data_IF_330810092604
#
_entry.id   IF_330810092604
#
_cell.length_a   1.000
_cell.length_b   1.000
_cell.length_c   1.000
_cell.angle_alpha   90.00
_cell.angle_beta   90.00
_cell.angle_gamma   90.00
#
_symmetry.space_group_name_H-M   'P 1'
#
loop_
_entity.id
_entity.type
_entity.pdbx_description
1 polymer ?
#
# COMPACT_ATOMS: atom_id res chain seq x y z
N UNK A 1 0.53 5.41 -31.58
CA UNK A 1 1.14 4.98 -29.94
C UNK A 1 -0.13 5.56 -28.99
N UNK A 2 -0.03 3.82 -27.97
CA UNK A 2 -0.98 4.33 -27.21
C UNK A 2 -0.49 5.04 -26.15
N UNK A 3 -0.87 6.55 -25.43
CA UNK A 3 -0.79 7.18 -23.78
C UNK A 3 -0.23 6.26 -22.93
N UNK A 4 0.75 6.71 -22.49
CA UNK A 4 1.23 5.36 -21.02
C UNK A 4 -0.33 5.60 -19.91
N UNK A 5 -0.68 6.55 -19.78
CA UNK A 5 -0.98 6.79 -18.32
C UNK A 5 -2.71 6.48 -19.43
N UNK A 6 -3.08 6.68 -20.01
CA UNK A 6 -4.44 5.65 -20.85
C UNK A 6 -4.55 4.34 -20.60
N UNK A 7 -2.60 3.49 -21.34
CA UNK A 7 -2.58 2.79 -21.22
C UNK A 7 -2.73 2.08 -19.70
N UNK A 8 -1.94 2.81 -18.58
CA UNK A 8 -1.71 2.31 -17.19
C UNK A 8 -3.43 1.95 -16.81
N UNK A 9 -3.73 3.18 -17.08
CA UNK A 9 -5.07 3.20 -16.43
C UNK A 9 -6.33 1.87 -17.05
N UNK A 10 -6.44 1.91 -18.32
CA UNK A 10 -7.40 0.90 -18.37
C UNK A 10 -6.72 -0.52 -18.67
N UNK A 11 -5.72 -0.59 -18.53
CA UNK A 11 -5.09 -2.45 -18.82
C UNK A 11 -4.55 -2.84 -16.91
N UNK A 12 -4.51 -1.78 -15.87
CA UNK A 12 -4.31 -2.19 -14.69
C UNK A 12 -5.55 -2.33 -14.11
N UNK A 13 -6.95 -1.86 -14.61
CA UNK A 13 -8.12 -1.77 -14.13
C UNK A 13 -8.87 -3.23 -13.59
N UNK A 14 -8.77 -4.07 -14.05
CA UNK A 14 -9.10 -5.47 -13.35
C UNK A 14 -8.31 -5.50 -11.88
N UNK A 15 -6.97 -5.87 -11.88
CA UNK A 15 -6.16 -5.82 -10.65
C UNK A 15 -6.82 -4.55 -9.86
N UNK A 16 -6.69 -3.45 -9.87
CA UNK A 16 -7.21 -2.73 -8.93
C UNK A 16 -8.81 -2.58 -8.46
N UNK A 17 -9.66 -3.49 -9.15
CA UNK A 17 -11.04 -3.95 -9.29
C UNK A 17 -10.50 -5.11 -8.17
N UNK A 18 -9.45 -5.93 -8.52
CA UNK A 18 -9.71 -7.10 -7.60
C UNK A 18 -9.31 -6.93 -6.18
N UNK A 19 -7.77 -6.06 -5.96
CA UNK A 19 -7.15 -5.60 -4.68
C UNK A 19 -8.35 -4.64 -4.00
N UNK A 20 -9.34 -3.87 -4.35
CA UNK A 20 -10.46 -3.52 -3.88
C UNK A 20 -11.61 -4.32 -3.13
N UNK A 21 -11.57 -5.23 -3.73
CA UNK A 21 -12.63 -6.72 -3.36
C UNK A 21 -11.71 -7.79 -2.24
N UNK A 22 -10.62 -7.53 -2.32
CA UNK A 22 -10.10 -8.33 -1.56
C UNK A 22 -9.58 -8.15 -0.25
N UNK A 23 -9.52 -9.03 1.21
CA UNK A 23 -9.56 -8.72 2.39
C UNK A 23 -8.30 -8.61 2.18
N UNK A 24 -7.81 -7.04 3.51
CA UNK A 24 -8.18 -6.77 3.92
C UNK A 24 -8.82 -5.47 3.79
N UNK A 25 -8.71 -4.93 2.20
CA UNK A 25 -8.79 -3.92 1.47
C UNK A 25 -10.40 -3.62 1.36
N UNK A 26 -11.16 -4.76 1.34
CA UNK A 26 -12.86 -5.23 1.40
C UNK A 26 -13.41 -4.36 2.54
N UNK A 27 -12.74 -4.09 3.63
CA UNK A 27 -13.37 -3.01 4.94
C UNK A 27 -14.13 -1.62 4.39
N UNK A 28 -12.84 -1.05 3.41
CA UNK A 28 -13.67 0.10 2.75
C UNK A 28 -14.67 0.16 1.77
N UNK A 29 -15.82 -0.77 1.32
CA UNK A 29 -17.01 -0.85 1.38
C UNK A 29 -18.05 -0.29 2.05
N UNK A 30 -18.95 0.38 1.44
CA UNK A 30 -19.76 1.37 1.85
C UNK A 30 -20.63 0.32 3.21
N UNK A 31 -21.07 -0.56 2.94
CA UNK A 31 -21.69 -1.27 4.44
C UNK A 31 -21.08 -1.63 5.22
N UNK A 32 -19.49 -2.24 5.50
CA UNK A 32 -18.65 -2.66 5.80
C UNK A 32 -18.76 -1.64 7.48
N UNK A 33 -18.25 -2.67 8.51
CA UNK A 33 -18.75 -2.02 9.94
C UNK A 33 -16.85 -2.17 10.14
N UNK A 34 -15.88 -0.76 10.70
CA UNK A 34 -15.08 -0.66 11.20
C UNK A 34 -14.63 -2.07 11.81
N UNK A 35 -13.49 -2.34 11.08
CA UNK A 35 -12.72 -3.43 12.01
C UNK A 35 -11.55 -3.31 12.04
N UNK A 36 -11.06 -3.28 13.31
CA UNK A 36 -9.68 -3.19 13.65
C UNK A 36 -8.47 -4.03 13.38
N UNK A 37 -8.84 -4.69 13.54
CA UNK A 37 -8.03 -5.87 13.29
C UNK A 37 -7.33 -5.66 11.60
N UNK A 38 -8.31 -5.61 10.79
CA UNK A 38 -8.42 -5.31 9.33
C UNK A 38 -7.72 -4.04 8.89
N UNK A 39 -7.80 -3.26 9.88
CA UNK A 39 -7.43 -1.36 9.56
C UNK A 39 -5.84 -1.63 9.83
N UNK A 40 -5.34 -2.48 11.10
CA UNK A 40 -4.23 -2.78 10.96
C UNK A 40 -3.58 -3.65 10.51
N UNK A 41 -4.04 -4.75 9.95
CA UNK A 41 -3.52 -5.46 8.76
C UNK A 41 -3.23 -4.95 7.12
N UNK A 42 -3.98 -3.80 7.27
CA UNK A 42 -3.89 -2.68 5.85
C UNK A 42 -2.85 -1.87 5.89
N UNK A 43 -2.80 -1.05 7.56
CA UNK A 43 -1.89 -0.28 7.49
C UNK A 43 -0.32 -1.22 7.44
N UNK A 44 0.01 -2.22 8.08
CA UNK A 44 1.14 -3.23 7.63
C UNK A 44 1.42 -3.66 5.97
N UNK A 45 0.59 -3.89 5.18
CA UNK A 45 0.43 -4.22 4.10
C UNK A 45 0.93 -2.88 3.63
N UNK A 46 0.70 -1.51 3.47
CA UNK A 46 0.60 -0.52 3.06
C UNK A 46 1.99 0.36 3.36
N UNK A 47 2.90 -0.51 4.95
CA UNK A 47 4.02 -0.12 4.81
C UNK A 47 4.74 -1.14 4.20
N UNK A 48 4.86 -2.10 4.11
CA UNK A 48 5.48 -2.99 3.57
C UNK A 48 5.63 -2.71 1.55
N UNK A 49 4.54 -2.42 1.37
CA UNK A 49 4.34 -1.82 0.02
C UNK A 49 5.01 -0.18 -0.07
N UNK A 50 4.92 0.88 0.18
CA UNK A 50 5.52 2.10 0.57
C UNK A 50 7.27 1.74 0.79
N UNK A 51 7.49 0.72 1.72
CA UNK A 51 8.88 0.60 1.72
C UNK A 51 9.70 0.27 1.05
N UNK A 52 9.19 -0.78 0.34
CA UNK A 52 9.46 -1.73 -1.19
C UNK A 52 10.07 -0.75 -2.33
N UNK A 53 8.52 -0.02 -2.50
CA UNK A 53 8.23 0.94 -3.67
C UNK A 53 9.37 2.38 -3.65
N UNK A 54 9.57 2.57 -2.19
CA UNK A 54 10.36 3.81 -2.16
C UNK A 54 12.15 3.20 -2.07
N UNK A 55 12.24 1.97 -1.77
CA UNK A 55 13.61 1.43 -2.59
C UNK A 55 13.90 1.10 -4.08
N UNK A 56 12.79 0.87 -4.52
CA UNK A 56 13.01 0.38 -5.71
C UNK A 56 13.32 1.62 -6.58
N UNK A 57 12.25 2.61 -6.64
CA UNK A 57 12.46 4.19 -6.86
C UNK A 57 13.91 4.83 -6.60
N UNK A 58 14.69 4.61 -5.38
CA UNK A 58 15.69 5.29 -5.19
C UNK A 58 16.84 4.79 -5.66
N UNK A 59 16.66 3.15 -6.34
CA UNK A 59 18.02 2.41 -6.35
C UNK A 59 17.80 2.86 -7.55
N UNK A 60 16.31 3.11 -8.26
CA UNK A 60 16.41 3.13 -10.12
C UNK A 60 17.43 4.59 -10.25
N UNK A 61 16.92 5.52 -9.40
CA UNK A 61 17.34 6.71 -9.66
C UNK A 61 18.63 7.54 -9.41
N UNK A 62 19.03 6.19 -8.65
CA UNK A 62 20.79 6.33 -8.59
C UNK A 62 21.21 6.08 -9.60
N UNK A 63 20.38 4.65 -10.77
CA UNK A 63 20.94 4.90 -11.98
C UNK A 63 21.03 5.51 -13.25
N UNK A 64 19.63 6.22 -12.58
CA UNK A 64 19.00 6.69 -13.70
C UNK A 64 18.45 8.19 -12.98
N UNK A 65 19.63 9.08 -12.75
CA UNK A 65 19.33 10.67 -12.19
C UNK A 65 18.25 11.68 -12.65
N UNK A 66 18.01 11.24 -13.78
CA UNK A 66 17.11 12.30 -14.13
C UNK A 66 15.49 11.81 -13.67
N UNK A 67 15.69 10.77 -13.28
CA UNK A 67 14.12 10.37 -12.30
C UNK A 67 13.89 10.99 -11.29
N UNK A 68 14.90 11.37 -10.37
CA UNK A 68 14.85 12.10 -9.74
C UNK A 68 13.74 12.94 -9.55
N UNK A 69 13.27 13.99 -10.06
CA UNK A 69 12.40 14.61 -10.46
C UNK A 69 11.17 13.65 -9.57
N UNK A 70 10.65 13.15 -10.82
CA UNK A 70 9.42 12.32 -10.17
C UNK A 70 9.42 11.30 -8.54
N UNK A 71 10.64 10.92 -8.46
CA UNK A 71 11.03 9.96 -7.11
C UNK A 71 10.82 11.22 -5.59
N UNK A 72 11.09 12.19 -6.10
CA UNK A 72 10.74 13.17 -4.96
C UNK A 72 9.79 13.63 -4.77
N UNK A 73 8.84 13.18 -5.10
CA UNK A 73 6.80 13.66 -5.63
C UNK A 73 6.51 12.41 -4.55
N UNK A 74 7.23 11.53 -3.78
CA UNK A 74 6.22 10.41 -3.25
C UNK A 74 6.27 10.93 -1.68
N UNK A 75 7.34 11.33 -1.46
CA UNK A 75 7.52 12.11 -0.12
C UNK A 75 7.61 10.75 1.44
N UNK A 76 8.54 9.87 0.61
CA UNK A 76 8.20 8.76 1.39
C UNK A 76 8.65 8.67 2.81
N UNK A 77 9.54 9.48 3.53
CA UNK A 77 9.90 9.88 4.59
C UNK A 77 8.13 10.26 5.48
N UNK A 78 7.64 11.05 5.04
CA UNK A 78 6.53 11.53 5.63
C UNK A 78 5.36 10.29 5.62
N UNK A 79 5.42 9.52 4.71
CA UNK A 79 4.47 8.25 4.65
C UNK A 79 4.64 7.36 5.33
N UNK A 80 6.11 7.01 5.51
CA UNK A 80 6.84 5.87 6.29
C UNK A 80 6.51 6.28 8.13
N UNK A 81 7.14 7.39 8.18
CA UNK A 81 6.74 8.32 9.64
C UNK A 81 5.32 7.84 10.19
N UNK A 82 4.12 8.31 9.25
CA UNK A 82 3.05 8.43 9.80
C UNK A 82 2.19 7.17 9.38
N UNK A 83 2.67 5.93 8.69
CA UNK A 83 2.49 4.87 8.59
C UNK A 83 3.22 3.76 10.43
N UNK A 84 3.49 3.95 10.64
CA UNK A 84 4.53 3.81 12.22
C UNK A 84 4.06 4.27 13.28
N UNK A 85 3.58 5.37 13.19
CA UNK A 85 2.53 6.38 14.35
C UNK A 85 1.58 5.60 14.24
N UNK A 86 0.37 5.44 13.32
CA UNK A 86 -0.66 4.82 13.37
C UNK A 86 -0.49 3.63 13.69
N UNK A 87 0.19 2.14 13.13
CA UNK A 87 0.54 1.11 13.81
C UNK A 87 0.91 0.85 15.17
N UNK A 88 1.29 1.73 15.48
CA UNK A 88 2.12 2.21 17.12
C UNK A 88 0.92 2.40 17.77
N UNK A 89 -0.26 3.47 17.62
CA UNK A 89 -1.01 3.83 18.57
C UNK A 89 -2.10 2.82 18.30
N UNK A 90 -1.97 2.18 17.37
CA UNK A 90 -3.16 1.26 17.43
C UNK A 90 -2.56 -0.42 17.85
N UNK A 91 -2.38 -0.43 18.16
CA UNK A 91 -1.26 -2.00 18.82
C UNK A 91 -1.07 -1.66 20.29
N UNK A 92 -0.80 -0.32 20.61
CA UNK A 92 -0.62 0.08 21.93
C UNK A 92 -2.46 -0.06 22.72
N UNK A 93 -3.22 0.83 21.68
CA UNK A 93 -4.66 0.75 22.59
C UNK A 93 -4.99 -0.83 22.43
N UNK A 94 -4.74 -1.90 21.52
CA UNK A 94 -4.93 -3.15 22.08
C UNK A 94 -4.36 -4.10 22.97
N UNK A 95 -3.36 -3.60 23.17
CA UNK A 95 -2.15 -4.06 24.45
C UNK A 95 -3.08 -3.67 25.86
N UNK A 96 -3.44 -2.20 25.70
CA UNK A 96 -3.84 -1.80 26.97
C UNK A 96 -5.41 -2.09 27.29
N UNK A 97 -6.03 -2.12 26.10
CA UNK A 97 -7.65 -3.19 26.81
C UNK A 97 -7.74 -4.85 26.73
N UNK A 98 -6.68 -5.29 26.64
CA UNK A 98 -6.11 -6.48 26.80
C UNK A 98 -5.62 -6.63 28.29
N UNK A 99 -5.01 -5.51 28.69
CA UNK A 99 -4.41 -5.53 30.40
C UNK A 99 -5.91 -5.35 31.34
N UNK A 100 -6.66 -4.18 30.72
CA UNK A 100 -7.68 -3.97 31.92
C UNK A 100 -8.58 -4.60 31.82
N UNK A 101 -8.83 -5.79 30.59
CA UNK A 101 -9.39 -6.95 30.37
C UNK A 101 -9.27 -8.13 31.56
N UNK A 102 -7.53 -8.48 31.64
CA UNK A 102 -7.34 -9.36 32.69
C UNK A 102 -7.03 -9.01 33.83
N UNK A 103 -7.25 -7.82 34.51
CA UNK A 103 -7.15 -6.73 35.77
C UNK A 103 -8.87 -7.07 36.12
N UNK A 104 -9.36 -6.98 35.36
CA UNK A 104 -10.85 -7.19 35.99
C UNK A 104 -11.59 -8.84 35.79
N UNK A 105 -10.99 -9.56 35.30
CA UNK A 105 -11.28 -10.87 35.63
C UNK A 105 -10.11 -11.84 36.19
N UNK A 106 -9.19 -11.19 36.70
CA UNK A 106 -7.75 -12.49 37.59
C UNK A 106 -8.75 -11.81 39.03
N UNK A 107 -9.08 -13.27 39.19
CA UNK A 107 -8.64 -14.34 40.52
C UNK A 107 -7.81 -15.23 40.19
N UNK A 108 -6.77 -15.13 41.15
CA UNK A 108 -5.55 -15.79 41.06
C UNK A 108 -5.04 -16.96 40.46
N UNK A 109 -4.04 -16.65 39.70
CA UNK A 109 -3.23 -18.08 39.39
C UNK A 109 -2.03 -17.46 38.78
N UNK A 110 -0.49 -17.53 39.39
CA UNK A 110 0.68 -16.83 38.77
C UNK A 110 1.43 -18.13 38.30
N UNK A 111 1.73 -17.70 36.63
CA UNK A 111 2.50 -18.02 36.03
C UNK A 111 2.22 -18.19 34.74
N UNK A 112 2.82 -17.05 33.86
CA UNK A 112 3.72 -16.87 32.98
C UNK A 112 4.17 -16.02 31.88
N UNK A 113 5.47 -15.34 31.89
CA UNK A 113 5.82 -14.49 31.28
C UNK A 113 5.54 -14.90 29.43
N UNK A 114 4.53 -13.70 29.61
CA UNK A 114 4.20 -13.76 27.91
C UNK A 114 5.19 -13.22 26.76
N UNK A 115 5.67 -14.52 26.47
CA UNK A 115 6.75 -14.10 25.16
C UNK A 115 6.34 -13.18 23.76
N UNK A 116 6.58 -11.95 24.36
CA UNK A 116 6.13 -11.06 22.71
C UNK A 116 6.60 -12.22 21.67
N UNK A 117 6.03 -12.86 20.98
CA UNK A 117 5.99 -13.51 19.73
C UNK A 117 4.69 -13.21 19.16
N UNK A 118 4.68 -12.84 17.88
CA UNK A 118 3.84 -13.01 16.97
C UNK A 118 2.75 -11.85 16.77
N UNK A 119 3.32 -10.43 16.57
CA UNK A 119 3.22 -10.13 15.41
C UNK A 119 3.16 -10.90 14.30
N UNK A 120 1.91 -11.31 13.25
CA UNK A 120 2.39 -12.11 11.84
C UNK A 120 3.48 -11.07 11.36
N UNK A 121 4.22 -11.28 11.35
CA UNK A 121 5.86 -10.33 10.66
C UNK A 121 5.17 -11.28 9.12
N UNK A 122 5.04 -10.72 8.05
CA UNK A 122 5.01 -10.74 7.03
C UNK A 122 6.61 -11.80 6.89
N UNK A 123 6.76 -12.73 6.57
CA UNK A 123 8.43 -12.98 6.90
C UNK A 123 8.80 -12.91 5.35
N UNK A 124 10.18 -11.37 6.00
CA UNK A 124 11.00 -11.18 4.90
C UNK A 124 11.22 -11.56 3.49
N UNK A 125 11.79 -13.27 3.51
CA UNK A 125 11.89 -13.95 2.57
C UNK A 125 10.91 -14.46 1.46
N UNK A 126 9.61 -14.33 2.39
CA UNK A 126 8.43 -14.65 1.52
C UNK A 126 7.64 -13.37 0.99
N UNK A 127 8.10 -12.35 1.52
CA UNK A 127 8.17 -10.79 1.00
C UNK A 127 8.91 -10.86 -0.37
N UNK A 128 10.33 -10.80 -0.27
CA UNK A 128 11.16 -10.60 -1.50
C UNK A 128 10.88 -11.60 -2.83
N UNK A 129 10.30 -13.07 -2.61
CA UNK A 129 9.99 -13.84 -3.58
C UNK A 129 8.79 -12.99 -4.12
N UNK A 130 7.85 -11.98 -3.87
CA UNK A 130 6.89 -11.28 -3.96
C UNK A 130 7.25 -9.96 -4.77
N UNK A 131 8.21 -9.40 -4.78
CA UNK A 131 8.87 -7.95 -5.20
C UNK A 131 8.75 -8.25 -6.58
N UNK A 132 8.13 -7.08 -7.38
CA UNK A 132 7.85 -7.56 -8.61
C UNK A 132 9.46 -7.53 -9.73
N UNK A 133 9.79 -8.61 -10.50
CA UNK A 133 10.76 -8.69 -11.18
C UNK A 133 10.53 -7.41 -12.60
N UNK A 134 11.24 -6.79 -13.24
CA UNK A 134 11.13 -6.19 -14.18
C UNK A 134 12.24 -6.26 -15.38
N UNK A 135 11.71 -6.19 -16.37
CA UNK A 135 12.45 -6.22 -17.61
C UNK A 135 13.55 -4.64 -17.98
N UNK A 136 12.44 -3.72 -17.50
CA UNK A 136 13.03 -2.27 -17.07
C UNK A 136 13.65 -1.64 -16.20
N UNK A 137 14.35 -1.10 -15.30
CA UNK A 137 14.44 -0.53 -13.54
C UNK A 137 13.36 0.15 -13.67
N UNK A 138 13.36 1.19 -14.93
CA UNK A 138 12.96 2.60 -15.02
C UNK A 138 11.60 2.18 -15.26
N UNK A 139 10.80 1.54 -16.19
CA UNK A 139 9.89 1.02 -16.29
C UNK A 139 8.62 0.88 -14.89
N UNK A 140 9.55 -0.43 -14.07
CA UNK A 140 9.64 -0.71 -12.52
C UNK A 140 9.11 0.59 -11.39
N UNK A 141 10.16 1.18 -11.58
CA UNK A 141 10.07 2.78 -10.89
C UNK A 141 8.76 4.02 -11.60
N UNK A 142 8.78 3.92 -12.83
CA UNK A 142 7.67 4.61 -12.55
C UNK A 142 6.13 3.96 -12.88
N UNK A 143 5.78 2.52 -12.83
CA UNK A 143 4.45 2.10 -12.66
C UNK A 143 4.70 2.32 -11.44
N UNK A 144 5.63 1.77 -10.16
CA UNK A 144 5.34 1.94 -8.84
C UNK A 144 5.01 3.55 -8.22
N UNK A 145 5.63 4.37 -8.79
CA UNK A 145 5.34 5.58 -8.39
C UNK A 145 3.68 5.95 -9.11
N UNK A 146 3.26 5.31 -10.09
CA UNK A 146 1.70 5.50 -10.64
C UNK A 146 1.36 4.98 -9.37
N UNK A 147 1.47 3.66 -8.83
CA UNK A 147 0.66 2.66 -8.22
C UNK A 147 0.41 3.56 -6.82
N UNK A 148 1.36 4.16 -6.67
CA UNK A 148 1.68 5.07 -5.02
C UNK A 148 0.77 6.13 -5.50
N UNK A 149 1.24 7.44 -6.32
CA UNK A 149 -0.04 8.17 -6.87
C UNK A 149 -1.28 8.17 -7.24
N UNK A 150 -1.76 6.58 -7.44
CA UNK A 150 -2.88 6.15 -7.97
C UNK A 150 -3.30 6.29 -6.47
N UNK A 151 -2.67 5.52 -5.65
CA UNK A 151 -3.50 5.46 -3.70
C UNK A 151 -3.94 6.51 -3.39
N UNK A 152 -2.94 7.48 -3.77
CA UNK A 152 -2.91 8.87 -2.80
C UNK A 152 -4.35 9.40 -2.72
N UNK A 153 -5.01 9.26 -4.35
CA UNK A 153 -6.18 9.78 -4.91
C UNK A 153 -7.13 9.54 -3.53
N UNK A 154 -7.25 8.43 -3.79
CA UNK A 154 -8.27 7.33 -2.56
C UNK A 154 -8.03 7.87 -1.20
N UNK A 155 -7.05 7.84 -0.86
CA UNK A 155 -6.92 8.46 0.92
C UNK A 155 -8.00 9.47 1.11
N UNK A 156 -8.29 10.69 0.33
CA UNK A 156 -9.10 11.80 0.81
C UNK A 156 -10.26 11.31 1.36
N UNK A 157 -10.71 9.98 0.56
CA UNK A 157 -12.11 9.63 0.76
C UNK A 157 -12.11 8.45 1.84
N UNK A 158 -10.80 7.90 2.10
CA UNK A 158 -10.88 7.17 3.19
C UNK A 158 -10.58 7.62 4.50
N UNK A 159 -9.91 8.88 4.62
CA UNK A 159 -9.68 9.52 6.28
C UNK A 159 -11.02 10.27 6.53
N UNK A 160 -12.01 11.25 5.40
CA UNK A 160 -13.21 11.19 5.58
C UNK A 160 -14.02 10.47 5.97
N UNK A 161 -13.94 9.48 5.63
CA UNK A 161 -14.69 8.16 6.18
C UNK A 161 -14.51 7.59 7.39
N UNK A 162 -13.36 7.61 8.06
CA UNK A 162 -12.78 7.05 8.96
C UNK A 162 -12.85 8.15 9.97
N UNK A 163 -12.57 9.16 9.94
CA UNK A 163 -12.78 10.47 10.97
C UNK A 163 -14.34 11.30 11.48
N UNK A 164 -15.02 10.98 10.22
CA UNK A 164 -16.68 10.96 10.44
C UNK A 164 -17.37 9.80 11.71
N UNK A 165 -16.43 8.85 11.89
CA UNK A 165 -16.53 7.76 12.90
C UNK A 165 -16.51 8.19 14.59
N UNK A 166 -17.30 8.02 15.31
CA UNK A 166 -17.42 8.18 16.65
C UNK A 166 -16.04 7.48 17.40
N UNK A 167 -15.14 6.87 17.08
CA UNK A 167 -14.07 6.29 17.11
C UNK A 167 -12.97 7.04 17.31
N UNK A 168 -11.88 7.03 17.80
CA UNK A 168 -10.80 7.72 18.03
C UNK A 168 -9.66 7.06 17.13
N UNK A 169 -9.98 7.07 15.54
CA UNK A 169 -9.14 5.58 14.63
C UNK A 169 -7.61 6.77 14.34
N UNK A 170 -6.62 6.58 14.60
CA UNK A 170 -5.12 7.02 13.81
C UNK A 170 -5.81 6.79 12.29
N UNK A 171 -5.25 8.34 11.92
CA UNK A 171 -5.58 8.73 10.01
C UNK A 171 -4.30 9.56 9.72
N UNK A 172 -2.97 9.36 10.30
CA UNK A 172 -1.35 10.45 9.93
C UNK A 172 -1.24 9.58 8.80
N UNK A 173 -1.28 8.30 8.59
CA UNK A 173 -1.07 7.54 7.32
C UNK A 173 -2.19 7.89 6.11
N UNK A 174 -3.43 7.94 6.07
CA UNK A 174 -3.76 8.50 4.85
C UNK A 174 -3.96 10.21 4.63
N UNK A 175 -4.08 10.81 5.93
CA UNK A 175 -3.80 11.76 6.13
C UNK A 175 -2.52 12.45 5.19
N UNK A 176 -0.88 11.42 5.25
CA UNK A 176 -0.14 12.15 4.48
C UNK A 176 -0.27 11.80 3.28
N UNK A 177 -0.84 10.57 2.78
CA UNK A 177 -0.85 9.84 1.57
C UNK A 177 -1.84 11.38 0.63
N UNK A 178 -2.95 11.64 1.25
CA UNK A 178 -3.65 12.35 0.29
C UNK A 178 -3.13 14.15 0.20
N UNK A 179 -1.80 13.79 1.17
CA UNK A 179 -0.64 15.23 1.11
C UNK A 179 -0.44 15.06 -0.25
N UNK A 180 0.19 13.59 -0.92
CA UNK A 180 0.53 13.27 -2.30
C UNK A 180 -0.21 13.65 -3.08
N UNK A 181 -1.35 13.83 -3.08
CA UNK A 181 -2.40 13.45 -4.20
C UNK A 181 -1.87 14.81 -5.27
N UNK A 182 -1.52 16.37 -4.76
CA UNK A 182 -1.16 17.41 -5.48
C UNK A 182 0.02 16.98 -6.54
N UNK A 183 0.70 15.78 -5.87
CA UNK A 183 1.47 15.47 -7.29
C UNK A 183 1.43 14.73 -8.89
N UNK A 184 0.33 14.21 -8.92
CA UNK A 184 -0.56 13.40 -9.60
C UNK A 184 -0.09 14.17 -10.76
N UNK A 185 -1.06 15.40 -11.04
CA UNK A 185 -0.19 16.24 -11.95
C UNK A 185 0.90 16.13 -12.90
N UNK A 186 1.63 16.58 -12.18
CA UNK A 186 3.39 17.26 -12.16
C UNK A 186 3.96 15.71 -12.71
N UNK A 187 3.41 14.75 -12.15
CA UNK A 187 4.18 13.65 -12.48
C UNK A 187 3.83 12.92 -13.59
N UNK A 188 2.71 12.96 -14.03
CA UNK A 188 2.12 12.63 -15.51
C UNK A 188 3.00 13.79 -17.12
N UNK A 189 2.97 15.04 -16.12
CA UNK A 189 4.17 15.71 -16.93
C UNK A 189 5.50 15.48 -17.23
N UNK A 190 5.99 15.15 -16.06
CA UNK A 190 7.00 14.90 -15.87
C UNK A 190 7.79 13.49 -16.24
N UNK A 191 6.86 13.10 -16.38
CA UNK A 191 6.83 11.87 -17.53
C UNK A 191 6.85 11.35 -18.91
N UNK A 192 5.92 12.46 -19.26
CA UNK A 192 5.67 12.50 -20.07
C UNK A 192 6.93 13.07 -21.41
N UNK A 193 7.35 14.29 -20.46
CA UNK A 193 8.75 14.87 -20.92
C UNK A 193 10.33 14.02 -20.30
N UNK A 194 9.95 13.03 -19.66
CA UNK A 194 11.10 12.09 -19.28
C UNK A 194 11.39 11.28 -20.56
N UNK A 195 10.47 10.20 -21.04
CA UNK A 195 10.08 9.20 -22.03
C UNK A 195 11.13 9.72 -23.16
N UNK A 196 11.27 10.72 -24.16
CA UNK A 196 11.75 11.35 -25.16
C UNK A 196 12.93 11.53 -24.35
N UNK A 197 13.55 12.16 -23.31
CA UNK A 197 14.52 12.27 -23.08
C UNK A 197 15.33 11.07 -22.77
N UNK A 198 14.85 10.06 -22.26
CA UNK A 198 15.33 8.76 -22.09
C UNK A 198 15.40 8.23 -23.42
N UNK A 199 14.69 8.34 -24.62
CA UNK A 199 14.59 7.40 -25.88
C UNK A 199 13.71 6.19 -25.87
N UNK A 200 12.69 5.94 -24.61
CA UNK A 200 11.97 5.48 -24.40
C UNK A 200 10.61 5.56 -24.37
N UNK A 201 9.90 6.88 -25.55
CA UNK A 201 8.63 6.92 -26.00
C UNK A 201 8.68 6.12 -27.34
N UNK A 202 8.27 4.80 -26.42
CA UNK A 202 7.57 3.52 -27.57
C UNK A 202 6.98 2.67 -26.90
N UNK A 203 5.99 1.79 -28.07
CA UNK A 203 5.23 1.12 -27.32
C UNK A 203 5.34 -0.07 -26.79
N UNK A 204 7.43 -0.79 -26.69
CA UNK A 204 7.43 -1.74 -26.09
C UNK A 204 7.73 -1.34 -24.35
N UNK A 205 8.16 -0.25 -24.39
CA UNK A 205 8.07 0.85 -22.90
C UNK A 205 6.65 1.02 -21.88
N UNK A 206 5.41 1.46 -22.76
CA UNK A 206 4.38 1.11 -22.77
C UNK A 206 3.61 -0.12 -22.74
N UNK A 207 4.08 -0.95 -22.59
CA UNK A 207 3.83 -2.48 -22.63
C UNK A 207 4.34 -2.66 -21.42
N UNK A 208 5.40 -2.59 -20.89
CA UNK A 208 6.58 -3.17 -19.89
C UNK A 208 6.07 -2.27 -18.65
N UNK A 209 5.61 -1.39 -18.85
CA UNK A 209 5.35 -0.24 -17.68
C UNK A 209 3.73 -0.79 -17.29
N UNK A 210 2.96 -1.07 -18.02
CA UNK A 210 1.68 -1.69 -17.78
C UNK A 210 1.57 -3.16 -17.23
N UNK A 211 3.05 -3.94 -17.98
CA UNK A 211 3.03 -5.13 -16.93
C UNK A 211 3.84 -4.86 -15.26
N UNK A 212 4.87 -4.18 -15.41
CA UNK A 212 4.95 -3.66 -14.04
C UNK A 212 4.32 -3.09 -12.56
N UNK A 213 3.44 -1.76 -13.53
CA UNK A 213 2.55 -1.70 -12.62
C UNK A 213 0.86 -2.65 -12.25
N UNK A 214 0.72 -3.96 -12.92
CA UNK A 214 0.07 -5.00 -12.40
C UNK A 214 1.07 -5.64 -11.65
N UNK A 215 2.16 -6.10 -11.80
CA UNK A 215 2.95 -6.53 -10.90
C UNK A 215 2.91 -6.14 -9.35
N UNK A 216 3.03 -4.69 -9.41
CA UNK A 216 2.67 -3.91 -8.28
C UNK A 216 1.19 -4.02 -7.45
N UNK A 217 0.17 -3.91 -7.99
CA UNK A 217 -0.74 -4.17 -7.60
C UNK A 217 -1.07 -6.40 -6.86
N UNK A 218 -0.32 -6.99 -7.95
CA UNK A 218 -0.51 -8.51 -7.87
C UNK A 218 0.41 -8.40 -6.35
N UNK A 219 1.48 -7.67 -6.06
CA UNK A 219 1.81 -7.70 -5.16
C UNK A 219 1.33 -7.28 -4.22
N UNK A 220 0.50 -5.89 -4.16
CA UNK A 220 -0.58 -5.49 -2.65
C UNK A 220 -1.39 -6.83 -2.62
N UNK A 221 -2.08 -7.24 -3.67
CA UNK A 221 -3.02 -8.51 -3.99
C UNK A 221 -2.61 -9.73 -2.90
N UNK A 222 -1.46 -10.22 -3.24
CA UNK A 222 -0.77 -10.81 -2.47
C UNK A 222 -0.52 -10.65 -0.98
N UNK A 223 -0.10 -9.61 -0.64
CA UNK A 223 0.11 -9.35 0.71
C UNK A 223 -1.39 -9.43 1.35
N UNK A 224 -2.51 -8.89 1.03
CA UNK A 224 -3.43 -8.94 1.49
C UNK A 224 -3.82 -10.23 1.25
N UNK A 225 -3.97 -11.30 0.79
CA UNK A 225 -4.35 -12.41 0.39
C UNK A 225 -3.88 -13.34 1.82
N UNK A 226 -2.18 -13.26 1.94
CA UNK A 226 -1.52 -13.72 3.25
C UNK A 226 -2.03 -13.18 4.97
N UNK A 227 -2.29 -11.85 4.99
CA UNK A 227 -3.42 -11.16 6.50
C UNK A 227 -4.87 -12.50 6.46
N UNK A 228 -5.46 -12.48 5.28
CA UNK A 228 -6.50 -13.07 5.35
C UNK A 228 -6.76 -14.57 6.44
N UNK A 229 -7.23 -14.27 8.22
CA UNK A 229 -8.22 -15.29 8.56
C UNK A 229 -8.45 -16.09 7.56
N UNK A 230 -7.82 -17.29 8.30
CA UNK A 230 -7.88 -19.03 8.00
C UNK A 230 -9.32 -19.63 7.44
N UNK A 231 -10.20 -18.77 7.94
CA UNK A 231 -11.80 -18.94 7.89
C UNK A 231 -12.55 -18.30 7.10
N UNK A 232 -11.87 -16.90 6.47
CA UNK A 232 -12.82 -16.60 5.18
C UNK A 232 -13.29 -17.57 4.10
N UNK A 233 -14.59 -17.60 3.69
CA UNK A 233 -14.51 -18.79 2.71
C UNK A 233 -14.41 -17.80 1.42
N UNK A 234 -13.40 -17.88 0.40
CA UNK A 234 -13.23 -17.09 -0.84
C UNK A 234 -14.61 -17.49 -1.14
N UNK A 235 -15.67 -16.29 -1.40
CA UNK A 235 -16.48 -16.35 -2.68
C UNK A 235 -15.99 -16.08 -3.98
N UNK A 236 -15.84 -16.69 -4.73
CA UNK A 236 -15.53 -16.86 -6.23
C UNK A 236 -16.61 -15.61 -6.69
N UNK A 237 -16.40 -14.56 -6.71
CA UNK A 237 -18.19 -14.26 -7.59
C UNK A 237 -17.75 -14.03 -8.89
N UNK A 238 -18.58 -15.22 -8.83
CA UNK A 238 -18.97 -15.93 -10.43
C UNK A 238 -19.82 -14.99 -11.12
N UNK A 239 -18.71 -14.42 -12.41
CA UNK A 239 -19.17 -14.19 -13.55
C UNK A 239 -21.07 -13.79 -13.97
#
# INVERSE_FOLDING_TARGET
>A
MRNLFTALKQDTHANHAILENTFPFSMYHKDSEFNHEAYLAILNIMRVFHQTTAETVKQTALQTPSLNRIASMLNSEVVLLALNNDTHALSSATLSAQQRYNDTHAKLEPTTRIKNKDEPALNAQAIAQLIPCSNSTTSQAIAAIYVWLGSSMGANIIVRRLEAMTLDIPTEYYQAMAGCAKAWVSFKQDVETLLPELGLDNESFVKNAVQDANAWFEFLISLGKRTAPNDTPYHEANV
#
